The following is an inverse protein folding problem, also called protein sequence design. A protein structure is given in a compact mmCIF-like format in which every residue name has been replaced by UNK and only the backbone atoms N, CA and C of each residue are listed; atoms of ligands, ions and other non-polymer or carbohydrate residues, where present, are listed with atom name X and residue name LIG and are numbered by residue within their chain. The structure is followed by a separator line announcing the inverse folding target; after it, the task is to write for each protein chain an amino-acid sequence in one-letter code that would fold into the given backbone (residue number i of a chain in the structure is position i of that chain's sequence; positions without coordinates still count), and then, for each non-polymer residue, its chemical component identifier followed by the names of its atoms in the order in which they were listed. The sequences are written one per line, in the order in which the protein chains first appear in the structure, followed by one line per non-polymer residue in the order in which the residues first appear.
data_IF_988353157425
#
_entry.id   IF_988353157425
#
_cell.length_a   1.000
_cell.length_b   1.000
_cell.length_c   1.000
_cell.angle_alpha   90.00
_cell.angle_beta   90.00
_cell.angle_gamma   90.00
#
_symmetry.space_group_name_H-M   'P 1'
#
loop_
_entity.id
_entity.type
_entity.pdbx_description
1 polymer ?
#
# COMPACT_ATOMS: atom_id res chain seq x y z
N UNK A 1 4.68 13.67 10.75
CA UNK A 1 5.25 11.98 10.14
C UNK A 1 4.69 10.55 9.75
N UNK A 2 4.04 10.38 10.51
CA UNK A 2 3.09 8.86 9.92
C UNK A 2 2.33 9.25 8.91
N UNK A 3 1.79 10.52 9.24
CA UNK A 3 -0.11 11.20 8.13
C UNK A 3 0.97 11.29 7.09
N UNK A 4 1.92 11.75 6.93
CA UNK A 4 2.71 11.81 5.58
C UNK A 4 2.63 10.70 4.80
N UNK A 5 3.57 9.87 5.44
CA UNK A 5 3.64 8.18 5.01
C UNK A 5 2.58 7.89 4.61
N UNK A 6 1.30 7.94 5.32
CA UNK A 6 -0.07 7.08 5.11
C UNK A 6 -0.37 8.06 3.52
N UNK A 7 -0.49 9.25 3.61
CA UNK A 7 -1.00 9.97 2.50
C UNK A 7 -0.09 9.51 1.16
N UNK A 8 1.12 9.44 1.05
CA UNK A 8 2.13 8.87 0.12
C UNK A 8 1.71 7.84 -0.44
N UNK A 9 2.05 6.88 1.05
CA UNK A 9 1.61 5.21 0.28
C UNK A 9 0.44 4.95 -0.19
N UNK A 10 -0.57 5.90 -0.04
CA UNK A 10 -2.09 5.73 -0.84
C UNK A 10 -2.02 6.22 -2.16
N UNK A 11 -1.61 7.53 -2.16
CA UNK A 11 -1.28 8.02 -3.75
C UNK A 11 0.00 6.83 -4.57
N UNK A 12 1.23 6.51 -4.18
CA UNK A 12 1.41 5.59 -4.43
C UNK A 12 0.34 4.30 -4.95
N UNK A 13 -0.11 3.99 -4.19
CA UNK A 13 -1.06 2.58 -4.27
C UNK A 13 -1.70 2.72 -5.27
N UNK A 14 -2.62 3.99 -5.44
CA UNK A 14 -3.44 4.51 -6.78
C UNK A 14 -2.68 4.40 -7.65
N UNK A 15 -1.81 5.20 -8.00
CA UNK A 15 -0.66 5.51 -9.88
C UNK A 15 -0.35 3.60 -9.71
N UNK A 16 0.03 2.80 -8.80
CA UNK A 16 -0.10 1.71 -9.22
C UNK A 16 -0.98 0.65 -9.67
N UNK A 17 -2.04 0.95 -8.96
CA UNK A 17 -3.56 0.58 -9.62
C UNK A 17 -4.21 0.35 -10.89
N UNK A 18 -4.07 2.11 -10.95
CA UNK A 18 -4.19 2.78 -12.42
C UNK A 18 -3.06 2.23 -13.43
N UNK A 19 -1.84 2.29 -13.07
CA UNK A 19 -0.86 1.29 -14.06
C UNK A 19 -0.87 -0.11 -14.54
N UNK A 20 -1.70 -0.80 -13.82
CA UNK A 20 -2.09 -2.26 -13.00
C UNK A 20 -3.54 -2.52 -13.90
N UNK A 21 -4.35 -1.31 -14.67
CA UNK A 21 -5.30 -0.84 -15.18
C UNK A 21 -6.61 -1.62 -14.67
N UNK A 22 -6.09 -1.10 -13.17
CA UNK A 22 -7.52 -1.75 -12.25
C UNK A 22 -8.38 -0.73 -12.24
N UNK A 23 -9.78 -0.87 -12.40
CA UNK A 23 -10.97 -0.23 -12.59
C UNK A 23 -10.81 1.07 -11.56
N UNK A 24 -11.50 1.90 -12.34
CA UNK A 24 -11.32 3.47 -11.29
C UNK A 24 -11.92 3.21 -10.12
N UNK A 25 -13.78 2.45 -9.74
CA UNK A 25 -14.42 1.99 -9.24
C UNK A 25 -13.68 1.34 -7.64
N UNK A 26 -12.60 0.57 -8.04
CA UNK A 26 -12.32 -0.81 -7.57
C UNK A 26 -10.44 -0.26 -6.91
N UNK A 27 -10.21 0.55 -7.44
CA UNK A 27 -9.18 1.45 -6.77
C UNK A 27 -9.24 1.71 -5.62
N UNK A 28 -10.21 2.79 -4.81
CA UNK A 28 -10.05 3.18 -3.02
C UNK A 28 -10.52 1.87 -2.25
N UNK A 29 -11.18 1.06 -2.91
CA UNK A 29 -10.93 -0.23 -1.78
C UNK A 29 -9.84 -0.88 -1.63
N UNK A 30 -9.13 -1.01 -3.23
CA UNK A 30 -7.38 -1.40 -2.76
C UNK A 30 -6.67 -0.77 -2.22
N UNK A 31 -6.52 0.74 -2.45
CA UNK A 31 -5.61 1.53 -1.89
C UNK A 31 -5.66 1.57 -0.36
N UNK A 32 -7.25 1.45 0.14
CA UNK A 32 -7.34 1.42 1.86
C UNK A 32 -7.05 -0.21 2.53
N UNK A 33 -7.12 -1.27 1.67
CA UNK A 33 -6.35 -2.28 1.88
C UNK A 33 -4.82 -2.57 1.41
N UNK A 34 -4.39 -2.00 0.66
CA UNK A 34 -2.52 -2.11 0.47
C UNK A 34 -2.02 -0.90 0.35
N UNK A 35 -2.24 -0.01 0.80
CA UNK A 35 -1.48 1.13 1.68
C UNK A 35 -0.55 0.64 2.45
N UNK A 36 -0.36 -0.08 3.28
CA UNK A 36 0.24 -0.53 4.57
C UNK A 36 1.71 -1.25 4.13
N UNK A 37 1.29 -1.74 2.77
CA UNK A 37 2.04 -2.41 1.98
C UNK A 37 3.68 -1.29 1.32
N UNK A 38 2.90 -0.46 0.69
CA UNK A 38 3.43 0.44 0.16
C UNK A 38 4.25 1.35 1.18
N UNK A 39 3.42 1.75 2.70
CA UNK A 39 3.89 2.86 3.56
C UNK A 39 5.32 1.86 4.16
N UNK A 40 5.03 0.51 4.54
CA UNK A 40 6.21 -0.70 4.57
C UNK A 40 7.26 -0.26 3.68
N UNK A 41 7.36 -0.34 2.24
CA UNK A 41 8.54 -0.42 1.35
C UNK A 41 9.11 1.35 1.57
N UNK A 42 8.57 2.26 1.90
CA UNK A 42 8.74 3.55 1.77
C UNK A 42 9.75 4.21 2.95
N UNK A 43 9.23 3.36 3.50
CA UNK A 43 10.03 3.20 5.47
C UNK A 43 11.03 2.45 5.48
N UNK A 44 11.39 1.65 4.66
CA UNK A 44 12.73 0.87 4.56
C UNK A 44 13.00 -0.08 5.67
N UNK A 45 12.12 0.14 7.11
CA UNK A 45 12.39 -0.51 7.69
C UNK A 45 11.09 -1.01 8.56
N UNK A 46 10.79 -2.32 9.18
CA UNK A 46 9.29 -2.10 9.82
C UNK A 46 9.47 -2.16 10.88
N UNK A 47 9.55 -0.56 12.00
CA UNK A 47 9.39 0.12 12.92
C UNK A 47 7.85 -0.31 13.40
N UNK A 48 7.52 -1.04 14.32
CA UNK A 48 6.35 -1.61 14.71
C UNK A 48 5.62 0.02 15.82
N UNK A 49 6.53 1.06 16.02
CA UNK A 49 6.44 1.92 16.65
C UNK A 49 5.78 3.46 15.65
N UNK A 50 6.09 3.18 14.62
CA UNK A 50 6.11 3.77 13.57
C UNK A 50 4.86 3.93 12.41
N UNK A 51 4.70 2.50 12.24
CA UNK A 51 3.56 1.78 11.34
C UNK A 51 2.99 1.13 12.05
N UNK A 52 1.57 0.60 12.42
CA UNK A 52 0.44 -0.54 13.04
C UNK A 52 0.61 -1.25 11.74
N UNK A 53 1.10 -2.28 11.12
CA UNK A 53 0.79 -3.27 9.93
C UNK A 53 0.00 -4.32 10.67
N UNK A 54 -1.09 -4.68 9.39
CA UNK A 54 -2.05 -5.43 9.68
C UNK A 54 -0.98 -6.69 9.95
N UNK A 55 -2.27 -7.92 10.70
CA UNK A 55 -1.89 -9.17 10.67
C UNK A 55 -1.39 -10.11 9.30
N UNK A 56 -2.29 -9.43 8.56
CA UNK A 56 -2.25 -10.29 7.51
C UNK A 56 -1.12 -9.48 6.44
N UNK A 57 -0.08 -8.46 6.66
CA UNK A 57 0.75 -7.93 5.50
C UNK A 57 1.59 -8.84 4.42
N UNK A 58 2.00 -10.12 4.56
CA UNK A 58 2.16 -10.84 3.99
C UNK A 58 1.48 -11.40 2.78
N UNK A 59 0.65 -11.70 2.67
CA UNK A 59 -0.51 -12.01 2.43
C UNK A 59 -0.75 -10.17 1.46
N UNK A 60 -1.31 -9.25 1.49
CA UNK A 60 -1.24 -8.09 0.65
C UNK A 60 -0.31 -7.42 0.43
N UNK A 61 1.09 -7.79 0.80
CA UNK A 61 2.69 -8.14 -0.49
C UNK A 61 2.42 -8.77 -1.28
N UNK A 62 2.39 -9.96 -1.21
CA UNK A 62 1.92 -10.86 -2.28
C UNK A 62 0.88 -10.39 -3.65
N UNK A 63 -0.39 -9.62 -3.06
CA UNK A 63 -0.77 -9.16 -3.88
C UNK A 63 -0.72 -8.11 -4.67
N UNK A 64 -0.29 -6.47 -3.93
CA UNK A 64 0.70 -5.70 -4.32
C UNK A 64 1.64 -6.12 -5.55
N UNK A 65 2.51 -7.29 -4.94
CA UNK A 65 3.63 -7.37 -5.95
C UNK A 65 2.89 -7.99 -7.63
N UNK A 66 1.94 -8.61 -7.45
CA UNK A 66 0.81 -8.83 -8.53
C UNK A 66 0.39 -7.87 -9.43
N UNK A 67 -0.29 -6.44 -8.70
CA UNK A 67 -0.29 -5.30 -9.17
C UNK A 67 1.14 -5.10 -9.78
N UNK A 68 1.67 -5.18 -9.63
CA UNK A 68 3.59 -4.35 -9.99
C UNK A 68 3.75 -5.19 -11.21
N UNK A 69 3.08 -6.35 -11.58
CA UNK A 69 3.64 -6.87 -12.58
C UNK A 69 3.05 -6.49 -14.37
#
# INVERSE_FOLDING_TARGET
MVKDVERRARSLCAADAERANVPATDIPPLVERLWPVAAREMMGVADPYTLVLPEDIEAREQEYRRLRR
#
